data_IF_279590878741
#
_entry.id   IF_279590878741
#
_cell.length_a   1.000
_cell.length_b   1.000
_cell.length_c   1.000
_cell.angle_alpha   90.00
_cell.angle_beta   90.00
_cell.angle_gamma   90.00
#
_symmetry.space_group_name_H-M   'P 1'
#
loop_
_entity.id
_entity.type
_entity.pdbx_description
1 polymer ?
#
# COMPACT_ATOMS: atom_id res chain seq x y z
N UNK A 1 -5.75 16.18 7.29
CA UNK A 1 -5.82 14.61 7.69
C UNK A 1 -4.83 14.38 6.55
N UNK A 2 -4.70 12.94 6.99
CA UNK A 2 -3.45 12.14 6.05
C UNK A 2 -3.84 10.60 6.33
N UNK A 3 -4.58 9.63 5.38
CA UNK A 3 -5.51 8.70 5.16
C UNK A 3 -3.91 7.40 4.59
N UNK A 4 -2.75 8.24 4.28
CA UNK A 4 -2.01 6.84 3.44
C UNK A 4 -0.16 7.20 4.31
N UNK A 5 -0.01 6.87 5.13
CA UNK A 5 0.60 6.68 5.73
C UNK A 5 1.45 5.35 6.02
N UNK A 6 3.11 5.06 5.81
CA UNK A 6 3.74 4.27 6.09
C UNK A 6 4.88 4.03 7.06
N UNK A 7 4.70 3.07 8.01
CA UNK A 7 5.37 3.16 8.81
C UNK A 7 6.40 2.21 8.72
N UNK A 8 7.56 1.44 9.88
CA UNK A 8 8.78 0.68 9.91
C UNK A 8 7.91 -0.95 9.55
N UNK A 9 6.31 -0.69 10.09
CA UNK A 9 6.25 -2.01 9.84
C UNK A 9 5.99 -2.68 8.14
N UNK A 10 6.03 -1.33 7.45
CA UNK A 10 6.59 -1.98 5.77
C UNK A 10 7.88 -1.44 5.04
N UNK A 11 7.53 -0.11 4.40
CA UNK A 11 8.43 0.40 4.00
C UNK A 11 8.65 1.62 4.18
N UNK A 12 8.20 2.38 5.64
CA UNK A 12 8.46 3.61 6.21
C UNK A 12 9.79 3.54 7.01
N UNK A 13 10.57 4.90 6.98
CA UNK A 13 11.73 5.31 7.69
C UNK A 13 11.27 5.20 9.36
N UNK A 14 9.83 5.73 9.96
CA UNK A 14 9.55 5.94 11.21
C UNK A 14 8.77 4.88 11.65
N UNK A 15 8.79 4.83 13.35
CA UNK A 15 8.35 3.94 13.58
C UNK A 15 6.63 3.99 14.06
N UNK A 16 5.52 3.64 14.36
CA UNK A 16 4.19 3.55 14.14
C UNK A 16 3.89 5.04 14.82
N UNK A 17 4.74 4.73 16.14
CA UNK A 17 4.89 5.93 17.21
C UNK A 17 5.45 7.03 16.78
N UNK A 18 6.57 7.18 16.07
CA UNK A 18 7.13 8.38 15.79
C UNK A 18 5.88 8.71 14.32
N UNK A 19 5.13 8.29 13.60
CA UNK A 19 4.07 8.51 12.53
C UNK A 19 3.47 8.98 12.87
N UNK A 20 2.59 8.80 14.20
CA UNK A 20 2.30 9.39 15.24
C UNK A 20 2.23 10.36 15.75
N UNK A 21 3.59 10.65 16.33
CA UNK A 21 4.17 11.79 16.79
C UNK A 21 4.67 13.34 16.05
N UNK A 22 4.69 12.50 14.56
CA UNK A 22 4.51 13.63 13.67
C UNK A 22 3.54 14.30 13.03
N UNK A 23 2.59 13.07 12.84
CA UNK A 23 1.10 13.41 12.82
C UNK A 23 0.36 14.29 13.73
N UNK A 24 0.64 14.44 15.09
CA UNK A 24 0.56 15.63 15.95
C UNK A 24 0.63 16.59 16.00
N UNK A 25 2.31 16.64 15.68
CA UNK A 25 3.20 17.93 15.30
C UNK A 25 2.54 18.68 14.33
N UNK A 26 2.33 18.12 13.21
CA UNK A 26 1.84 18.47 11.99
C UNK A 26 0.52 18.97 12.47
N UNK A 27 -0.34 18.95 13.39
CA UNK A 27 -1.73 19.59 13.64
C UNK A 27 -2.88 18.15 12.61
N UNK A 28 -2.71 17.03 12.38
CA UNK A 28 -4.00 17.11 11.71
C UNK A 28 -4.96 16.70 12.43
N UNK A 29 -5.50 16.62 11.75
CA UNK A 29 -6.91 16.84 12.82
C UNK A 29 -7.77 14.19 12.23
N UNK A 30 -6.75 14.05 12.01
CA UNK A 30 -7.44 12.54 11.89
C UNK A 30 -6.02 11.95 10.80
N UNK A 31 -6.11 10.60 11.06
CA UNK A 31 -4.94 10.19 10.52
C UNK A 31 -5.42 8.28 10.10
N UNK A 32 -4.48 7.37 9.15
CA UNK A 32 -4.93 6.01 8.80
C UNK A 32 -3.09 5.70 8.94
N UNK A 33 -2.84 4.61 9.57
CA UNK A 33 -1.82 3.65 9.31
C UNK A 33 -1.78 2.80 8.17
N UNK A 34 -1.50 2.71 6.76
CA UNK A 34 -1.92 2.03 5.83
C UNK A 34 -0.53 1.01 4.74
N UNK A 35 0.45 0.65 6.15
CA UNK A 35 1.45 -0.32 5.63
C UNK A 35 1.42 -1.50 4.40
N UNK A 36 1.74 -1.77 3.53
CA UNK A 36 2.03 -2.41 3.01
C UNK A 36 1.66 -3.65 3.10
N UNK A 37 1.05 -4.36 2.76
CA UNK A 37 0.37 -5.84 2.70
C UNK A 37 0.64 -6.38 4.15
N UNK A 38 0.25 -5.81 5.36
CA UNK A 38 0.56 -5.66 6.34
C UNK A 38 -0.36 -4.87 7.51
N UNK A 39 -0.69 -5.18 8.46
CA UNK A 39 -1.65 -4.59 9.81
C UNK A 39 -0.55 -3.89 10.68
N UNK A 40 0.53 -4.93 10.78
CA UNK A 40 1.17 -4.79 12.04
C UNK A 40 1.43 -3.54 12.47
N UNK A 41 0.95 -2.07 11.79
CA UNK A 41 1.96 -0.79 12.21
C UNK A 41 0.51 -0.26 13.01
N UNK A 42 -0.92 -0.98 12.96
CA UNK A 42 -1.83 -0.13 12.90
C UNK A 42 -1.81 -0.32 15.43
N UNK A 43 -1.86 -2.19 15.69
CA UNK A 43 -1.81 -1.25 16.96
C UNK A 43 -0.75 -0.55 17.97
N UNK A 44 0.41 -0.75 17.25
CA UNK A 44 1.80 0.25 18.06
C UNK A 44 1.05 1.57 17.62
N UNK A 45 0.72 2.30 16.66
CA UNK A 45 0.03 3.45 16.43
C UNK A 45 -1.02 3.93 17.21
N UNK A 46 -2.02 3.14 17.21
CA UNK A 46 -3.12 3.18 17.84
C UNK A 46 -3.24 3.13 19.55
N UNK A 47 -1.86 2.70 20.28
CA UNK A 47 -1.71 3.17 21.44
C UNK A 47 -1.17 4.15 21.25
N UNK A 48 0.09 4.72 20.71
CA UNK A 48 0.19 5.93 20.86
C UNK A 48 -0.55 7.28 20.51
N UNK A 49 -1.58 7.08 19.80
CA UNK A 49 -2.69 7.73 18.99
C UNK A 49 -3.66 8.03 20.35
N UNK A 50 -3.74 7.22 21.18
CA UNK A 50 -4.62 7.18 22.72
C UNK A 50 -4.71 8.69 22.98
N UNK A 51 -6.07 9.60 23.03
CA UNK A 51 -6.60 10.74 23.33
C UNK A 51 -5.66 12.05 22.76
N UNK A 52 -5.11 11.98 21.50
CA UNK A 52 -3.98 12.69 21.12
C UNK A 52 -4.36 12.93 19.70
N UNK A 53 -4.81 11.87 18.61
CA UNK A 53 -5.18 12.46 17.12
C UNK A 53 -6.05 10.63 17.05
N UNK A 54 -7.46 11.30 16.53
CA UNK A 54 -8.15 10.06 15.91
C UNK A 54 -7.52 9.42 15.11
N UNK A 55 -7.35 7.51 14.93
CA UNK A 55 -6.32 7.10 13.96
C UNK A 55 -7.65 6.01 13.75
N UNK A 56 -7.61 5.71 12.25
CA UNK A 56 -8.06 4.79 11.55
C UNK A 56 -7.07 3.49 11.09
N UNK A 57 -7.48 2.22 11.58
CA UNK A 57 -7.08 1.07 11.10
C UNK A 57 -7.32 1.40 9.30
N UNK A 58 -5.43 0.69 9.44
CA UNK A 58 -5.79 0.76 7.47
C UNK A 58 -4.85 -0.04 7.07
N UNK A 59 -4.67 -0.34 5.77
CA UNK A 59 -3.85 -1.45 5.27
C UNK A 59 -3.79 -0.49 3.42
N UNK A 60 -2.28 -1.04 2.88
CA UNK A 60 -2.36 -0.67 1.43
C UNK A 60 -2.01 -2.20 0.87
N UNK A 61 -2.87 -2.63 0.19
CA UNK A 61 -2.44 -3.75 -0.85
C UNK A 61 -1.83 -3.56 -1.94
N UNK A 62 -0.29 -4.63 -2.46
CA UNK A 62 -0.22 -3.99 -3.39
C UNK A 62 -0.60 -5.03 -4.24
N UNK A 63 -1.65 -5.09 -5.56
CA UNK A 63 -2.33 -5.58 -5.97
C UNK A 63 -1.85 -6.58 -6.79
N UNK A 64 -1.80 -7.75 -7.61
CA UNK A 64 -1.09 -8.15 -8.65
C UNK A 64 -1.57 -7.72 -9.81
N UNK A 65 -0.67 -7.85 -10.98
CA UNK A 65 -1.01 -7.32 -12.19
C UNK A 65 -1.71 -8.36 -13.00
N UNK A 66 -2.83 -7.70 -13.42
CA UNK A 66 -4.03 -7.84 -14.17
C UNK A 66 -4.79 -6.75 -15.21
N UNK A 67 -5.27 -7.33 -15.51
CA UNK A 67 -5.94 -6.60 -17.13
C UNK A 67 -7.10 -6.14 -16.12
N UNK A 68 -7.45 -4.86 -16.70
CA UNK A 68 -8.46 -4.04 -15.79
C UNK A 68 -9.15 -3.39 -16.60
N UNK A 69 -8.51 -3.15 -17.95
CA UNK A 69 -9.47 -2.66 -19.20
C UNK A 69 -8.50 -2.99 -20.28
N UNK A 70 -10.05 -2.83 -21.58
CA UNK A 70 -9.79 -3.54 -22.77
C UNK A 70 -8.63 -2.47 -23.63
N UNK A 71 -7.48 -3.31 -24.02
CA UNK A 71 -6.68 -2.64 -24.98
C UNK A 71 -5.26 -1.72 -23.79
N UNK A 72 -5.52 -2.26 -22.38
CA UNK A 72 -4.55 -1.69 -21.40
C UNK A 72 -3.78 -3.22 -21.01
N UNK A 73 -2.30 -2.90 -21.21
CA UNK A 73 -1.65 -3.79 -20.88
C UNK A 73 -1.72 -4.66 -19.69
N UNK A 74 -1.90 -5.55 -18.90
CA UNK A 74 -2.01 -5.45 -17.17
C UNK A 74 -1.04 -4.88 -16.66
N UNK A 75 -1.47 -4.44 -15.07
CA UNK A 75 -1.03 -3.37 -14.30
C UNK A 75 -1.26 -3.75 -13.18
N UNK A 76 -0.49 -3.81 -12.29
CA UNK A 76 -0.80 -3.66 -10.72
C UNK A 76 -1.02 -2.24 -10.00
N UNK A 77 -2.26 -2.20 -9.17
CA UNK A 77 -2.31 -1.60 -8.55
C UNK A 77 -2.59 -1.11 -7.29
N UNK A 78 -2.42 0.16 -6.49
CA UNK A 78 -2.58 -0.62 -4.73
C UNK A 78 -4.02 -0.32 -4.32
N UNK A 79 -4.48 -0.66 -3.96
CA UNK A 79 -5.87 -0.87 -2.83
C UNK A 79 -5.49 -0.36 -1.31
N UNK A 80 -6.37 0.74 -1.00
CA UNK A 80 -6.45 1.30 0.41
C UNK A 80 -7.64 0.60 0.93
N UNK A 81 -7.50 -0.22 2.12
CA UNK A 81 -8.57 -0.52 2.95
C UNK A 81 -8.45 -0.08 4.63
N UNK A 82 -9.77 0.95 4.64
CA UNK A 82 -9.99 1.59 5.81
C UNK A 82 -11.05 1.24 6.75
N UNK A 83 -10.85 1.63 8.03
CA UNK A 83 -11.64 0.98 9.18
C UNK A 83 -11.90 -0.66 9.26
N UNK A 84 -11.04 -1.23 8.93
CA UNK A 84 -10.73 -2.40 9.06
C UNK A 84 -10.59 -2.85 10.58
N UNK A 85 -11.18 -4.01 10.78
CA UNK A 85 -10.73 -5.31 11.73
C UNK A 85 -9.66 -5.95 11.39
N UNK A 86 -8.15 -5.20 12.29
CA UNK A 86 -6.74 -6.08 12.01
C UNK A 86 -6.67 -7.60 12.52
N UNK A 87 -7.59 -7.76 13.05
CA UNK A 87 -7.97 -9.00 13.80
C UNK A 87 -8.90 -10.32 13.23
N UNK A 88 -9.35 -9.86 11.94
CA UNK A 88 -10.42 -10.10 10.97
C UNK A 88 -9.86 -11.69 10.79
N UNK A 89 -9.94 -12.81 10.89
CA UNK A 89 -9.75 -13.82 10.75
C UNK A 89 -8.90 -14.24 9.12
N UNK A 90 -10.53 -14.12 8.18
CA UNK A 90 -10.19 -13.95 6.67
C UNK A 90 -8.87 -13.17 6.01
N UNK A 91 -8.54 -11.99 6.39
CA UNK A 91 -8.01 -11.35 6.54
C UNK A 91 -6.62 -11.31 7.06
N UNK A 92 -6.77 -11.72 8.01
CA UNK A 92 -5.25 -12.27 9.26
C UNK A 92 -4.34 -13.46 8.08
N UNK A 93 -5.22 -14.60 8.09
CA UNK A 93 -4.73 -15.31 7.12
C UNK A 93 -4.44 -15.63 6.02
N UNK A 94 -4.81 -14.48 4.82
CA UNK A 94 -4.65 -14.07 3.46
C UNK A 94 -3.28 -13.22 3.64
N UNK A 95 -3.09 -12.46 4.68
CA UNK A 95 -1.64 -11.77 5.34
C UNK A 95 -0.61 -12.95 4.77
N UNK A 96 -0.77 -13.72 6.20
CA UNK A 96 -0.23 -14.57 6.29
C UNK A 96 0.21 -15.69 5.54
N UNK A 97 -0.70 -16.23 4.50
CA UNK A 97 -0.07 -17.05 3.47
C UNK A 97 0.85 -16.47 2.68
N UNK A 98 0.34 -14.89 2.32
CA UNK A 98 1.10 -13.79 1.59
C UNK A 98 2.69 -13.83 1.41
N UNK A 99 2.77 -13.24 2.81
CA UNK A 99 4.22 -13.61 3.66
C UNK A 99 4.65 -14.37 3.72
N UNK A 100 4.19 -15.69 3.66
CA UNK A 100 5.01 -17.37 3.46
C UNK A 100 4.94 -17.70 1.69
N UNK A 101 4.69 -16.68 0.92
CA UNK A 101 4.54 -17.19 -0.44
C UNK A 101 5.52 -16.14 -0.53
N UNK A 102 5.57 -15.35 -0.14
CA UNK A 102 6.99 -14.14 -0.47
C UNK A 102 7.94 -14.61 -0.35
N UNK A 103 8.27 -14.92 1.38
CA UNK A 103 9.47 -15.49 1.63
C UNK A 103 9.96 -17.04 0.93
N UNK A 104 8.92 -17.85 0.38
CA UNK A 104 9.23 -19.01 -0.60
C UNK A 104 10.24 -18.72 -1.93
N UNK A 105 9.63 -17.86 -2.79
CA UNK A 105 9.82 -16.86 -3.63
C UNK A 105 11.04 -16.12 -3.26
N UNK A 106 11.37 -15.44 -2.44
CA UNK A 106 12.94 -15.26 -2.31
C UNK A 106 13.90 -15.73 -1.94
N UNK A 107 13.67 -17.03 -1.24
CA UNK A 107 14.38 -18.08 -0.88
C UNK A 107 14.56 -18.72 -2.55
N UNK A 108 13.68 -19.05 -2.71
CA UNK A 108 13.90 -19.79 -4.60
C UNK A 108 14.75 -19.11 -5.12
N UNK A 109 14.99 -17.76 -5.33
CA UNK A 109 15.78 -16.82 -6.05
C UNK A 109 17.35 -16.73 -5.58
N UNK A 110 17.07 -17.04 -3.76
CA UNK A 110 18.85 -16.97 -3.24
C UNK A 110 19.31 -18.33 -3.84
N UNK A 111 18.44 -19.92 -3.77
CA UNK A 111 18.72 -20.65 -4.00
C UNK A 111 19.34 -21.04 -6.02
N UNK A 112 19.14 -20.47 -6.90
CA UNK A 112 19.46 -20.29 -7.84
C UNK A 112 20.86 -19.12 -8.19
N UNK A 113 20.50 -18.54 -7.18
CA UNK A 113 21.91 -17.09 -7.24
C UNK A 113 23.21 -17.82 -6.73
N UNK A 114 23.06 -18.98 -5.68
CA UNK A 114 23.71 -19.81 -4.88
C UNK A 114 24.50 -20.84 -6.00
N UNK A 115 23.40 -21.30 -7.28
CA UNK A 115 23.96 -22.41 -7.68
C UNK A 115 24.57 -21.86 -8.80
N UNK A 116 24.50 -20.04 -9.00
CA UNK A 116 25.48 -19.32 -10.40
C UNK A 116 26.78 -18.91 -9.68
N UNK A 117 26.76 -19.34 -8.12
CA UNK A 117 27.82 -18.61 -7.73
C UNK A 117 27.79 -17.68 -6.89
N UNK A 118 26.95 -17.20 -6.52
CA UNK A 118 26.67 -15.93 -5.94
C UNK A 118 25.84 -16.36 -4.68
N UNK A 119 26.50 -17.26 -3.46
CA UNK A 119 25.37 -16.96 -2.29
C UNK A 119 25.23 -16.16 -2.05
N UNK A 120 23.73 -16.14 -1.22
CA UNK A 120 23.39 -14.74 -0.41
C UNK A 120 22.56 -15.86 0.68
N UNK A 121 22.23 -15.00 1.79
CA UNK A 121 21.47 -15.03 2.75
C UNK A 121 20.24 -13.94 2.85
N UNK A 122 18.93 -14.53 3.16
CA UNK A 122 17.97 -13.20 3.20
C UNK A 122 18.31 -12.15 4.20
N UNK A 123 18.50 -12.66 5.34
CA UNK A 123 18.81 -11.83 6.71
C UNK A 123 20.07 -10.77 6.70
N UNK A 124 20.93 -11.18 5.36
CA UNK A 124 22.60 -10.40 5.05
C UNK A 124 21.80 -9.19 4.57
N UNK A 125 21.10 -9.39 4.03
CA UNK A 125 20.33 -8.52 2.70
C UNK A 125 20.11 -7.26 3.18
N UNK A 126 20.40 -5.99 2.76
CA UNK A 126 20.53 -4.59 3.99
C UNK A 126 18.98 -4.30 2.74
N UNK A 127 17.72 -4.18 3.39
CA UNK A 127 16.37 -3.77 3.11
C UNK A 127 16.57 -1.75 3.09
N UNK A 128 16.35 -1.24 1.57
CA UNK A 128 16.69 0.30 1.73
C UNK A 128 15.32 0.86 2.31
N UNK A 129 14.10 0.35 1.99
CA UNK A 129 12.69 0.91 1.84
C UNK A 129 12.17 0.96 3.26
N UNK A 130 12.91 -0.27 3.75
CA UNK A 130 12.62 -0.14 5.74
C UNK A 130 13.20 -1.66 5.86
N UNK A 131 13.08 -1.65 7.40
CA UNK A 131 13.60 -3.08 8.00
C UNK A 131 12.95 -4.56 8.07
N UNK A 132 11.52 -3.98 7.34
CA UNK A 132 11.06 -5.66 7.27
C UNK A 132 10.20 -5.50 5.55
N UNK A 133 11.12 -4.36 4.79
CA UNK A 133 10.36 -4.72 3.66
C UNK A 133 11.98 -4.74 2.43
N UNK A 134 11.85 -5.79 1.97
CA UNK A 134 12.43 -6.45 1.00
C UNK A 134 12.20 -5.99 -0.43
N UNK A 135 12.82 -5.62 -0.96
CA UNK A 135 12.72 -5.53 -2.53
C UNK A 135 13.99 -6.44 -3.61
N UNK A 136 13.33 -6.64 -4.70
CA UNK A 136 14.14 -7.19 -5.67
C UNK A 136 15.57 -6.79 -6.13
N UNK A 137 15.00 -5.39 -5.96
CA UNK A 137 16.31 -4.17 -6.11
C UNK A 137 17.51 -4.30 -5.39
N UNK A 138 17.21 -4.85 -3.95
CA UNK A 138 18.08 -4.90 -3.20
C UNK A 138 18.22 -6.16 -3.23
N UNK A 139 18.01 -7.43 -3.61
CA UNK A 139 19.14 -8.43 -4.10
C UNK A 139 19.49 -7.98 -5.32
N UNK A 140 19.52 -7.10 -6.39
CA UNK A 140 20.05 -7.01 -7.37
C UNK A 140 21.57 -6.28 -7.06
N UNK A 141 21.30 -5.77 -6.02
CA UNK A 141 22.20 -5.19 -5.65
C UNK A 141 23.14 -5.67 -4.45
N UNK A 142 22.87 -6.30 -3.86
CA UNK A 142 23.46 -7.48 -3.07
C UNK A 142 24.24 -8.36 -4.52
N UNK A 143 23.83 -8.41 -5.36
CA UNK A 143 24.17 -9.66 -6.00
C UNK A 143 25.39 -9.01 -6.62
N UNK A 144 25.62 -7.33 -6.86
CA UNK A 144 26.28 -6.44 -7.86
C UNK A 144 27.45 -6.62 -6.29
N UNK A 145 27.36 -6.54 -5.12
CA UNK A 145 28.32 -6.06 -3.65
C UNK A 145 28.99 -7.31 -4.03
N UNK A 146 28.48 -8.56 -3.77
CA UNK A 146 28.64 -9.81 -3.23
C UNK A 146 29.63 -10.70 -4.91
N UNK A 147 29.59 -10.46 -5.94
CA UNK A 147 30.08 -10.85 -7.38
C UNK A 147 30.67 -9.79 -7.94
N UNK A 148 31.33 -8.75 -7.92
CA UNK A 148 32.03 -7.32 -8.39
C UNK A 148 33.11 -8.53 -9.32
N UNK A 149 32.85 -8.09 -10.63
CA UNK A 149 33.52 -8.57 -12.05
C UNK A 149 33.46 -10.25 -11.99
N UNK A 150 32.37 -10.88 -11.20
CA UNK A 150 32.33 -12.00 -12.51
C UNK A 150 31.67 -12.16 -13.57
N UNK A 151 32.24 -12.76 -14.38
CA UNK A 151 31.72 -13.45 -15.76
C UNK A 151 30.50 -13.60 -15.61
N UNK A 152 29.79 -14.30 -14.53
CA UNK A 152 28.37 -14.70 -14.51
C UNK A 152 27.36 -13.52 -14.13
N UNK A 153 27.93 -12.26 -14.02
CA UNK A 153 27.18 -10.91 -13.07
C UNK A 153 26.13 -10.59 -13.97
N UNK A 154 25.81 -11.08 -14.99
CA UNK A 154 24.74 -10.17 -16.11
C UNK A 154 23.59 -11.58 -16.35
N UNK A 155 24.09 -13.26 -16.29
CA UNK A 155 22.88 -13.75 -15.97
C UNK A 155 22.35 -13.77 -14.91
N UNK A 156 23.34 -13.63 -13.56
CA UNK A 156 22.85 -13.89 -12.25
C UNK A 156 21.68 -12.51 -11.69
N UNK A 157 21.94 -11.26 -12.87
CA UNK A 157 21.29 -10.11 -12.60
C UNK A 157 19.98 -10.45 -13.61
N UNK A 158 20.06 -11.14 -14.53
CA UNK A 158 18.81 -11.62 -14.92
C UNK A 158 18.02 -12.25 -14.29
N UNK A 159 18.47 -13.37 -13.47
CA UNK A 159 17.75 -14.18 -12.89
C UNK A 159 16.94 -13.20 -11.77
N UNK A 160 17.49 -12.14 -11.51
CA UNK A 160 16.94 -11.32 -10.26
C UNK A 160 16.04 -10.75 -11.04
N UNK A 161 15.50 -9.74 -12.36
CA UNK A 161 15.07 -9.78 -13.09
C UNK A 161 13.64 -10.27 -13.90
N UNK A 162 14.54 -11.24 -13.88
CA UNK A 162 13.25 -12.62 -14.30
C UNK A 162 11.87 -12.94 -13.35
N UNK A 163 12.48 -12.61 -11.58
CA UNK A 163 11.95 -13.18 -11.03
C UNK A 163 10.81 -12.45 -10.48
N UNK A 164 10.85 -10.91 -11.11
CA UNK A 164 9.46 -10.26 -11.48
C UNK A 164 7.90 -11.01 -10.96
N UNK A 165 8.17 -11.19 -12.26
CA UNK A 165 7.00 -11.82 -12.23
C UNK A 165 6.36 -12.97 -11.77
N UNK A 166 7.40 -13.88 -10.59
CA UNK A 166 7.31 -14.50 -9.46
C UNK A 166 6.96 -14.23 -8.35
N UNK A 167 7.60 -12.77 -7.80
CA UNK A 167 7.13 -11.63 -6.93
C UNK A 167 5.67 -11.07 -7.37
N UNK A 168 5.35 -10.93 -8.29
CA UNK A 168 4.26 -10.21 -8.82
C UNK A 168 3.15 -11.39 -8.36
N UNK A 169 3.04 -12.75 -8.57
CA UNK A 169 1.95 -13.78 -8.55
C UNK A 169 1.51 -14.00 -6.72
N UNK A 170 2.56 -13.49 -6.49
CA UNK A 170 2.25 -13.79 -4.89
C UNK A 170 1.48 -13.00 -4.26
N UNK A 171 1.55 -11.83 -5.17
CA UNK A 171 0.37 -10.24 -4.37
C UNK A 171 -1.12 -10.73 -4.99
N UNK A 172 -1.89 -10.66 -4.05
CA UNK A 172 -3.45 -10.36 -3.80
C UNK A 172 -3.84 -9.89 -5.20
N UNK A 173 -4.96 -10.40 -5.45
CA UNK A 173 -5.36 -10.16 -6.93
C UNK A 173 -6.57 -8.46 -6.34
N UNK A 174 -6.89 -7.85 -7.47
CA UNK A 174 -7.75 -6.52 -6.56
C UNK A 174 -9.31 -7.36 -5.95
N UNK A 175 -9.82 -7.76 -6.82
CA UNK A 175 -10.91 -8.84 -6.18
C UNK A 175 -11.06 -9.19 -5.26
N UNK A 176 -9.58 -10.11 -4.82
CA UNK A 176 -9.85 -10.69 -3.29
C UNK A 176 -9.28 -9.83 -2.51
N UNK A 177 -8.96 -8.25 -2.55
CA UNK A 177 -8.26 -7.59 -2.06
C UNK A 177 -9.50 -6.96 -1.22
N UNK A 178 -10.47 -6.07 -2.34
CA UNK A 178 -11.74 -5.95 -2.24
C UNK A 178 -12.51 -6.89 -1.32
N UNK A 179 -12.33 -7.74 -1.53
CA UNK A 179 -13.59 -9.12 -0.43
C UNK A 179 -12.97 -8.59 1.02
N UNK A 180 -11.46 -8.61 0.69
CA UNK A 180 -11.28 -8.96 2.36
C UNK A 180 -11.28 -7.72 3.10
N UNK A 181 -11.48 -6.82 2.23
CA UNK A 181 -11.34 -5.58 3.06
C UNK A 181 -12.85 -5.27 3.85
N UNK A 182 -14.16 -5.47 2.43
CA UNK A 182 -15.25 -5.90 3.14
C UNK A 182 -15.50 -6.61 4.10
N UNK A 183 -14.67 -8.06 4.53
CA UNK A 183 -14.85 -9.15 5.11
C UNK A 183 -14.73 -8.55 6.59
N UNK A 184 -13.46 -7.66 6.85
CA UNK A 184 -13.01 -7.13 7.70
C UNK A 184 -13.56 -5.88 8.17
N UNK A 185 -15.00 -5.70 7.76
CA UNK A 185 -15.93 -4.04 7.65
C UNK A 185 -15.36 -2.94 7.39
N UNK A 186 -14.36 -3.19 6.35
CA UNK A 186 -13.69 -1.90 6.01
C UNK A 186 -14.38 -1.25 4.58
N UNK A 187 -13.56 -0.28 4.11
CA UNK A 187 -13.87 0.77 2.87
C UNK A 187 -12.91 0.10 1.76
N UNK A 188 -12.83 0.16 0.79
CA UNK A 188 -11.86 0.15 -0.80
C UNK A 188 -11.57 1.04 -0.85
N UNK A 189 -10.45 1.37 -1.29
CA UNK A 189 -10.35 2.86 -2.34
C UNK A 189 -9.15 2.41 -2.64
N UNK A 190 -9.10 2.95 -3.92
CA UNK A 190 -8.16 2.97 -4.74
C UNK A 190 -7.00 3.85 -4.99
N UNK A 191 -5.68 3.51 -4.71
CA UNK A 191 -4.73 4.35 -4.23
C UNK A 191 -4.42 5.32 -5.21
N UNK A 192 -3.85 6.18 -5.24
CA UNK A 192 -3.30 7.34 -6.39
C UNK A 192 -3.53 7.13 -7.84
N UNK A 193 -5.00 7.14 -8.27
CA UNK A 193 -5.39 6.33 -9.20
C UNK A 193 -4.52 6.76 -10.53
N UNK A 194 -3.70 7.36 -10.75
CA UNK A 194 -3.09 7.82 -12.40
C UNK A 194 -1.20 7.27 -11.88
N UNK A 195 -1.26 6.88 -10.57
CA UNK A 195 0.05 5.80 -10.92
C UNK A 195 -0.03 4.55 -10.28
N UNK A 196 0.70 3.46 -11.18
CA UNK A 196 0.11 2.10 -11.23
C UNK A 196 1.19 1.56 -11.77
N UNK A 197 1.69 0.31 -11.85
CA UNK A 197 3.00 -0.26 -11.69
C UNK A 197 2.48 -1.59 -12.69
N UNK A 198 3.61 -1.68 -13.41
CA UNK A 198 4.33 -3.10 -13.98
C UNK A 198 5.23 -3.36 -14.19
N UNK A 199 5.31 -4.42 -14.48
CA UNK A 199 6.82 -5.02 -13.78
C UNK A 199 7.15 -4.73 -12.54
N UNK A 200 6.76 -4.18 -11.29
CA UNK A 200 7.08 -3.18 -9.88
C UNK A 200 7.53 -1.58 -10.56
N UNK A 201 7.95 -1.45 -11.86
CA UNK A 201 8.26 -0.12 -12.62
C UNK A 201 6.88 0.59 -12.35
N UNK A 202 6.91 2.12 -12.08
CA UNK A 202 5.68 3.14 -11.92
C UNK A 202 5.53 3.42 -13.31
N UNK A 203 4.18 3.47 -13.56
CA UNK A 203 3.22 4.37 -14.81
C UNK A 203 2.44 4.89 -14.50
N UNK A 204 1.94 6.07 -15.55
CA UNK A 204 0.99 6.83 -15.35
C UNK A 204 0.21 6.55 -16.09
N UNK A 205 -1.26 6.49 -15.86
CA UNK A 205 -2.38 6.28 -16.83
C UNK A 205 -2.95 7.90 -17.01
N UNK A 206 -3.86 7.47 -18.30
CA UNK A 206 -4.13 8.91 -19.11
C UNK A 206 -5.73 8.81 -17.67
N UNK A 207 -6.93 10.03 -17.76
CA UNK A 207 -8.04 10.21 -17.34
C UNK A 207 -8.53 8.72 -18.16
N UNK A 208 -8.62 8.81 -19.48
CA UNK A 208 -9.46 7.72 -20.08
C UNK A 208 -9.14 6.24 -19.64
N UNK A 209 -7.94 6.23 -19.27
CA UNK A 209 -7.39 4.59 -19.04
C UNK A 209 -7.93 4.19 -17.29
N UNK A 210 -7.67 5.36 -16.22
CA UNK A 210 -8.50 5.68 -15.12
C UNK A 210 -10.43 5.45 -14.94
N UNK A 211 -10.50 5.69 -16.20
CA UNK A 211 -12.20 5.54 -16.22
C UNK A 211 -12.26 4.18 -17.09
N UNK A 212 -11.72 3.78 -17.78
CA UNK A 212 -11.79 2.30 -18.31
C UNK A 212 -11.57 1.13 -16.71
N UNK A 213 -10.44 1.74 -16.00
CA UNK A 213 -9.86 0.60 -15.30
C UNK A 213 -11.10 0.61 -14.00
N UNK A 214 -11.58 2.11 -14.09
CA UNK A 214 -12.56 2.18 -12.79
C UNK A 214 -13.79 1.26 -12.97
N UNK A 215 -14.30 1.27 -14.41
CA UNK A 215 -16.05 0.67 -14.62
C UNK A 215 -15.52 -0.93 -13.75
N UNK A 216 -14.26 -1.73 -14.05
CA UNK A 216 -14.30 -3.08 -14.08
C UNK A 216 -13.98 -2.99 -12.04
N UNK A 217 -13.08 -2.45 -11.76
CA UNK A 217 -12.90 -1.86 -9.75
C UNK A 217 -14.50 -1.45 -9.43
N UNK A 218 -15.56 -1.23 -10.19
CA UNK A 218 -16.93 -1.07 -9.27
C UNK A 218 -17.34 -2.09 -9.41
N UNK A 219 -17.49 -3.42 -10.15
CA UNK A 219 -17.76 -4.79 -10.30
C UNK A 219 -17.34 -5.35 -9.57
N UNK A 220 -16.27 -4.86 -8.99
CA UNK A 220 -15.17 -6.18 -7.58
C UNK A 220 -16.05 -4.85 -6.23
N UNK A 221 -16.95 -3.95 -6.29
CA UNK A 221 -17.63 -3.14 -5.23
C UNK A 221 -16.27 -2.20 -4.45
N UNK A 222 -15.58 -1.26 -5.41
CA UNK A 222 -14.64 -0.47 -4.97
C UNK A 222 -15.84 1.04 -4.59
N UNK A 223 -15.15 1.43 -3.20
CA UNK A 223 -15.90 1.95 -2.39
C UNK A 223 -15.56 3.89 -2.79
N UNK A 224 -14.10 3.88 -3.13
CA UNK A 224 -13.92 5.07 -3.60
C UNK A 224 -12.47 5.47 -4.29
N UNK A 225 -12.09 6.19 -4.49
CA UNK A 225 -10.83 7.01 -4.97
C UNK A 225 -10.20 7.83 -3.92
N UNK A 226 -8.72 7.72 -3.68
CA UNK A 226 -7.29 8.68 -3.58
C UNK A 226 -7.60 9.93 -4.44
N UNK A 227 -8.51 10.89 -3.97
CA UNK A 227 -8.52 11.76 -5.26
C UNK A 227 -7.78 13.00 -5.00
N UNK A 228 -7.26 13.27 -3.56
CA UNK A 228 -6.27 14.14 -3.04
C UNK A 228 -5.29 13.66 -2.75
N UNK A 229 -4.17 12.83 -3.48
CA UNK A 229 -3.41 12.35 -3.39
C UNK A 229 -2.25 13.58 -3.49
N UNK A 230 -0.97 13.45 -2.17
CA UNK A 230 -0.15 14.57 -2.54
C UNK A 230 0.44 15.20 -3.69
N UNK A 231 0.98 14.43 -4.27
CA UNK A 231 1.89 14.72 -5.34
C UNK A 231 0.94 14.70 -6.85
N UNK A 232 -0.27 14.67 -6.84
CA UNK A 232 -1.23 15.02 -7.71
C UNK A 232 -1.66 16.54 -7.96
N UNK A 233 -1.48 17.57 -8.97
CA UNK A 233 -1.82 18.65 -9.77
C UNK A 233 -3.51 19.29 -9.24
N UNK A 234 -3.75 20.22 -9.07
CA UNK A 234 -4.88 20.67 -9.57
C UNK A 234 -6.31 20.07 -9.73
N UNK A 235 -5.34 19.83 -11.51
CA UNK A 235 -6.14 19.38 -12.58
C UNK A 235 -6.24 18.03 -12.07
N UNK A 236 -5.86 17.12 -11.64
CA UNK A 236 -5.79 15.64 -11.56
C UNK A 236 -6.86 15.65 -10.51
N UNK A 237 -6.21 15.88 -9.28
CA UNK A 237 -7.48 16.06 -8.31
C UNK A 237 -9.11 16.60 -8.82
N UNK A 238 -8.98 17.69 -9.27
CA UNK A 238 -10.15 17.85 -9.55
C UNK A 238 -10.94 17.08 -10.86
N UNK A 239 -10.40 16.18 -11.90
CA UNK A 239 -10.71 15.09 -12.61
C UNK A 239 -11.13 13.58 -11.80
N UNK A 240 -10.50 13.80 -10.69
CA UNK A 240 -10.64 12.46 -10.08
C UNK A 240 -11.46 12.52 -8.79
N UNK A 241 -12.21 14.22 -8.61
CA UNK A 241 -13.05 14.69 -7.72
C UNK A 241 -14.23 14.08 -8.09
N UNK A 242 -14.62 15.13 -10.05
CA UNK A 242 -15.12 14.79 -10.66
C UNK A 242 -15.81 13.21 -11.28
N UNK A 243 -14.95 12.52 -11.39
CA UNK A 243 -15.15 10.75 -12.00
C UNK A 243 -15.78 10.55 -10.02
N UNK A 244 -15.28 10.27 -8.78
CA UNK A 244 -15.49 9.89 -8.04
C UNK A 244 -17.27 10.27 -7.78
N UNK A 245 -17.57 12.03 -8.24
CA UNK A 245 -18.96 12.15 -7.68
C UNK A 245 -19.83 11.85 -8.89
N UNK A 246 -19.64 11.38 -10.02
CA UNK A 246 -20.08 10.99 -11.03
C UNK A 246 -20.20 9.33 -11.07
N UNK A 247 -19.42 8.69 -10.60
CA UNK A 247 -19.97 7.58 -10.18
C UNK A 247 -20.54 6.81 -8.35
N UNK A 248 -20.78 7.79 -7.56
CA UNK A 248 -21.10 7.70 -6.09
C UNK A 248 -20.08 7.31 -5.33
N UNK A 249 -18.93 7.67 -5.48
CA UNK A 249 -17.91 6.84 -4.84
C UNK A 249 -16.81 8.22 -3.71
N UNK A 250 -16.64 7.47 -2.60
CA UNK A 250 -16.01 8.53 -1.88
C UNK A 250 -14.24 8.80 -2.71
N UNK A 251 -14.38 9.74 -1.94
CA UNK A 251 -12.76 10.61 -2.16
C UNK A 251 -12.01 10.79 -0.81
N UNK A 252 -10.57 9.81 -0.66
CA UNK A 252 -9.67 9.98 0.32
C UNK A 252 -8.59 10.99 0.40
N UNK A 253 -7.93 11.66 1.04
CA UNK A 253 -6.59 12.67 1.15
C UNK A 253 -5.84 11.97 1.88
N UNK A 254 -4.36 11.82 1.19
CA UNK A 254 -3.52 10.76 1.85
C UNK A 254 -2.11 11.53 1.32
N UNK A 255 -0.75 11.40 2.08
CA UNK A 255 0.36 12.20 1.01
C UNK A 255 1.00 10.80 0.43
N UNK A 256 1.36 9.32 1.45
CA UNK A 256 2.17 8.37 0.72
C UNK A 256 3.19 8.64 1.75
N UNK A 257 3.02 9.08 2.97
CA UNK A 257 4.09 9.49 3.17
C UNK A 257 5.34 8.22 4.57
N UNK A 258 6.58 8.44 3.35
CA UNK A 258 7.14 7.00 4.19
C UNK A 258 8.58 7.40 4.82
N UNK A 259 8.85 8.78 4.89
CA UNK A 259 9.54 9.57 5.81
C UNK A 259 10.68 10.11 5.04
N UNK A 260 11.26 9.55 3.95
CA UNK A 260 12.02 10.32 2.99
C UNK A 260 11.76 11.09 1.87
N UNK A 261 12.74 12.24 1.11
CA UNK A 261 12.11 12.84 0.17
C UNK A 261 12.02 12.15 -1.20
N UNK A 262 11.15 12.06 -2.13
CA UNK A 262 10.14 13.25 -1.81
C UNK A 262 8.58 13.27 -1.03
N UNK A 263 8.63 11.64 -0.25
CA UNK A 263 8.03 11.41 0.67
C UNK A 263 7.97 11.66 2.14
N UNK A 264 8.51 12.75 2.55
CA UNK A 264 8.65 12.96 3.84
C UNK A 264 7.60 13.89 4.78
N UNK A 265 7.01 14.82 4.13
CA UNK A 265 5.79 15.33 4.37
C UNK A 265 4.30 14.60 4.82
N UNK A 266 3.88 14.60 5.72
CA UNK A 266 2.31 14.68 6.31
C UNK A 266 1.22 15.77 6.04
N UNK A 267 0.55 15.19 5.61
CA UNK A 267 -0.79 16.19 5.89
C UNK A 267 -1.39 16.80 4.17
N UNK A 268 -2.50 16.24 3.97
CA UNK A 268 -3.38 16.78 3.32
C UNK A 268 -4.52 17.89 2.91
N UNK A 269 -4.91 18.60 2.04
CA UNK A 269 -5.98 19.79 2.15
C UNK A 269 -7.12 18.84 1.65
N UNK A 270 -8.38 18.07 1.81
CA UNK A 270 -9.68 17.79 1.71
C UNK A 270 -10.43 18.93 1.76
N UNK A 271 -11.30 18.85 0.45
CA UNK A 271 -12.46 20.07 0.54
C UNK A 271 -13.67 19.32 1.42
N UNK A 272 -13.76 20.50 2.26
CA UNK A 272 -14.92 20.18 3.47
C UNK A 272 -16.16 19.26 3.15
N UNK A 273 -17.18 19.50 1.64
CA UNK A 273 -18.10 18.56 1.46
C UNK A 273 -17.24 17.17 1.47
N UNK A 274 -16.06 16.79 1.22
CA UNK A 274 -15.70 15.72 0.81
C UNK A 274 -15.26 14.93 1.97
N UNK A 275 -14.70 15.49 3.11
CA UNK A 275 -14.73 15.56 4.56
C UNK A 275 -15.67 15.17 5.27
N UNK A 276 -16.98 15.59 4.93
CA UNK A 276 -18.49 15.68 5.29
C UNK A 276 -18.64 14.27 5.49
N UNK A 277 -18.76 13.84 3.92
CA UNK A 277 -18.82 12.45 3.46
C UNK A 277 -18.31 11.25 4.03
N UNK A 278 -16.61 11.08 4.17
CA UNK A 278 -15.59 10.91 4.46
C UNK A 278 -16.38 10.35 6.37
N UNK A 279 -16.11 11.31 6.89
CA UNK A 279 -16.99 11.02 8.09
C UNK A 279 -17.90 10.54 8.52
N UNK A 280 -18.69 10.68 7.68
CA UNK A 280 -20.22 10.37 7.77
C UNK A 280 -19.57 8.34 7.79
N UNK A 281 -19.57 8.09 6.50
CA UNK A 281 -19.00 6.18 6.56
C UNK A 281 -17.79 5.78 7.93
N UNK A 282 -16.98 6.58 8.01
CA UNK A 282 -16.39 6.39 8.70
C UNK A 282 -16.87 6.16 10.30
N UNK A 283 -17.59 7.09 10.96
CA UNK A 283 -18.41 7.36 12.26
C UNK A 283 -18.64 5.91 12.24
N UNK A 284 -19.31 4.56 10.74
CA UNK A 284 -20.16 3.69 11.25
C UNK A 284 -18.73 2.37 12.06
N UNK A 285 -17.60 2.88 11.81
CA UNK A 285 -16.39 1.75 12.32
C UNK A 285 -16.02 2.67 14.08
N UNK A 286 -16.37 1.66 14.86
CA UNK A 286 -16.25 1.90 16.41
C UNK A 286 -15.00 2.00 16.40
N UNK A 287 -14.22 3.13 16.68
CA UNK A 287 -13.55 3.69 17.52
C UNK A 287 -12.93 2.74 18.61
N UNK A 288 -12.17 2.26 19.40
CA UNK A 288 -12.05 1.35 20.58
C UNK A 288 -12.29 2.43 22.10
N UNK A 289 -12.94 3.34 21.84
CA UNK A 289 -13.59 4.32 23.02
C UNK A 289 -14.91 3.91 23.48
N UNK A 290 -15.95 3.12 22.67
CA UNK A 290 -16.99 3.02 22.55
C UNK A 290 -17.58 1.73 23.10
N UNK A 291 -16.48 0.63 22.93
CA UNK A 291 -16.63 -0.76 23.62
C UNK A 291 -16.17 -1.08 24.83
N UNK A 292 -15.63 0.09 25.25
CA UNK A 292 -15.53 0.15 27.23
C UNK A 292 -16.58 0.94 28.20
N UNK A 293 -17.56 1.28 27.31
CA UNK A 293 -18.83 1.70 27.84
C UNK A 293 -19.66 1.16 28.11
N UNK A 294 -19.84 -0.17 27.35
CA UNK A 294 -21.09 -1.54 27.50
C UNK A 294 -20.31 -2.66 28.01
N UNK A 295 -19.75 -2.58 29.35
CA UNK A 295 -19.63 -3.53 30.41
C UNK A 295 -19.84 -3.31 32.06
#
# INVERSE_FOLDING_TARGET
MDFHLHTTASDGRRTPEQVVEQAVAAGLCRMAVTDHDTVAGVAPARRAAAGRIPLVPGIEFTCREQALAPGLAPISLHLLGYGIDPAHPALAAALRDRDAAVRRAYQALLDKLAAGGCPLRLEEIPARCGPNHLELADIDRAVQTACPGAAALPELRALVAEHTAVMDRQNIPVERAVELIHAAGGLAVWAHPFHVYRRFAKQRLEISQVKACLRQLRTFGLDGLEAYYRAFGEEERAALDALAGENGLLCTAGSDCHGTPPRDRMGVVCPPRRWAELQRQLAFFPTAEKSAAVR
#
